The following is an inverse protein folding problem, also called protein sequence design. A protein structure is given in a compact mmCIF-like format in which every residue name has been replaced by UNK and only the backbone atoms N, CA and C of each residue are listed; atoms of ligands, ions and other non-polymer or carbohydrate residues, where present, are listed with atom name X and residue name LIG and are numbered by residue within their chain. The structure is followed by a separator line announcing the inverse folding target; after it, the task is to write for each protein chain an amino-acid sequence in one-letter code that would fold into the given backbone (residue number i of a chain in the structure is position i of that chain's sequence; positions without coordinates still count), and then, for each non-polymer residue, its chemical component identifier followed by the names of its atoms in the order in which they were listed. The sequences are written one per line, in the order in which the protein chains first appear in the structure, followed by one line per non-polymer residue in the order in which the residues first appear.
data_IF_702883919003
#
_entry.id   IF_702883919003
#
_cell.length_a   1.000
_cell.length_b   1.000
_cell.length_c   1.000
_cell.angle_alpha   90.00
_cell.angle_beta   90.00
_cell.angle_gamma   90.00
#
_symmetry.space_group_name_H-M   'P 1'
#
loop_
_entity.id
_entity.type
_entity.pdbx_description
1 polymer ?
#
# COMPACT_ATOMS: atom_id res chain seq x y z
N UNK A 1 -19.84 -8.90 6.40
CA UNK A 1 -19.45 -10.05 6.70
C UNK A 1 -20.36 -11.15 6.08
N UNK A 2 -21.68 -10.58 5.49
CA UNK A 2 -22.50 -10.95 4.99
C UNK A 2 -22.81 -11.22 3.57
N UNK A 3 -23.09 -13.29 3.77
CA UNK A 3 -22.58 -13.77 2.58
C UNK A 3 -21.57 -14.81 2.50
N UNK A 4 -20.53 -14.92 3.34
CA UNK A 4 -19.70 -15.45 3.50
C UNK A 4 -19.81 -16.78 4.53
N UNK A 5 -19.83 -17.73 4.50
CA UNK A 5 -19.81 -19.19 5.31
C UNK A 5 -18.86 -18.81 6.97
N UNK A 6 -19.44 -19.14 8.21
CA UNK A 6 -18.49 -18.87 8.99
C UNK A 6 -16.81 -19.72 8.92
N UNK A 7 -17.18 -21.00 8.12
CA UNK A 7 -16.13 -21.62 8.15
C UNK A 7 -14.78 -20.83 7.20
N UNK A 8 -15.54 -20.05 5.97
CA UNK A 8 -14.10 -19.57 5.32
C UNK A 8 -13.89 -17.72 6.61
N UNK A 9 -14.37 -17.47 7.64
CA UNK A 9 -13.91 -16.68 8.55
C UNK A 9 -13.20 -17.34 9.34
N UNK A 10 -13.48 -18.43 9.53
CA UNK A 10 -12.70 -19.42 10.62
C UNK A 10 -10.91 -19.30 9.67
N UNK A 11 -10.98 -20.30 8.86
CA UNK A 11 -10.29 -20.54 7.27
C UNK A 11 -9.36 -19.57 7.60
N UNK A 12 -9.66 -18.06 7.03
CA UNK A 12 -9.10 -17.11 6.81
C UNK A 12 -7.79 -16.72 8.42
N UNK A 13 -8.72 -16.57 9.49
CA UNK A 13 -8.52 -16.10 10.53
C UNK A 13 -7.21 -16.99 11.28
N UNK A 14 -7.52 -18.33 11.01
CA UNK A 14 -6.05 -19.40 11.47
C UNK A 14 -5.02 -18.77 10.34
N UNK A 15 -5.28 -18.62 9.04
CA UNK A 15 -4.31 -18.84 7.68
C UNK A 15 -3.39 -17.44 8.35
N UNK A 16 -3.83 -16.28 8.37
CA UNK A 16 -3.49 -15.14 8.98
C UNK A 16 -2.89 -15.18 10.42
N UNK A 17 -3.29 -16.21 11.53
CA UNK A 17 -3.07 -15.82 12.71
C UNK A 17 -1.39 -17.11 12.13
N UNK A 18 -1.39 -18.00 11.80
CA UNK A 18 -0.01 -18.70 11.04
C UNK A 18 0.63 -17.97 10.47
N UNK A 19 0.28 -17.04 9.36
CA UNK A 19 1.41 -16.06 8.87
C UNK A 19 2.11 -15.48 9.57
N UNK A 20 1.14 -14.70 10.53
CA UNK A 20 2.12 -13.57 11.77
C UNK A 20 2.89 -14.28 12.34
N UNK A 21 2.53 -15.71 13.05
CA UNK A 21 3.60 -16.39 13.40
C UNK A 21 4.68 -16.70 13.09
N UNK A 22 4.49 -17.32 11.48
CA UNK A 22 5.27 -17.46 10.91
C UNK A 22 6.51 -16.32 10.47
N UNK A 23 5.94 -15.28 10.56
CA UNK A 23 6.53 -14.04 9.85
C UNK A 23 7.11 -13.61 10.97
N UNK A 24 6.96 -13.83 12.54
CA UNK A 24 7.57 -13.24 13.79
C UNK A 24 8.33 -14.41 13.95
N UNK A 25 8.58 -15.73 13.84
CA UNK A 25 9.72 -16.20 13.97
C UNK A 25 10.61 -16.38 13.18
N UNK A 26 10.12 -15.83 12.06
CA UNK A 26 10.91 -16.08 10.87
C UNK A 26 12.37 -14.32 10.79
N UNK A 27 12.03 -13.70 11.51
CA UNK A 27 12.88 -12.16 12.53
C UNK A 27 13.11 -11.64 13.16
N UNK A 28 13.37 -13.25 13.78
CA UNK A 28 13.99 -12.64 15.34
C UNK A 28 14.79 -11.75 15.72
N UNK A 29 15.78 -11.59 14.72
CA UNK A 29 17.14 -11.42 15.00
C UNK A 29 16.97 -9.99 14.89
N UNK A 30 17.93 -9.19 15.47
CA UNK A 30 18.52 -7.76 14.66
C UNK A 30 19.51 -7.48 13.76
N UNK A 31 19.34 -8.27 12.74
CA UNK A 31 20.43 -8.70 11.14
C UNK A 31 19.67 -7.97 10.42
N UNK A 32 20.79 -7.49 9.48
CA UNK A 32 20.58 -6.81 8.19
C UNK A 32 19.96 -8.00 7.61
N UNK A 33 18.63 -7.69 6.93
CA UNK A 33 18.13 -8.34 5.79
C UNK A 33 18.85 -8.24 4.58
N UNK A 34 19.59 -9.93 4.11
CA UNK A 34 19.82 -9.74 2.91
C UNK A 34 19.20 -9.93 1.50
N UNK A 35 19.22 -9.31 0.85
CA UNK A 35 18.36 -9.02 -0.53
C UNK A 35 17.55 -10.26 -0.70
N UNK A 36 18.65 -11.52 -0.80
CA UNK A 36 18.36 -12.60 -1.11
C UNK A 36 17.10 -13.52 -0.43
N UNK A 37 17.34 -12.76 0.76
CA UNK A 37 16.21 -13.41 2.02
C UNK A 37 15.43 -12.94 1.53
N UNK A 38 15.29 -11.28 0.99
CA UNK A 38 14.09 -10.86 1.20
C UNK A 38 13.06 -10.49 0.06
N UNK A 39 13.82 -11.46 -0.82
CA UNK A 39 13.10 -11.69 -2.00
C UNK A 39 12.42 -13.48 -1.96
N UNK A 40 13.14 -13.96 -1.41
CA UNK A 40 12.69 -15.28 -1.23
C UNK A 40 11.18 -15.16 -0.05
N UNK A 41 11.36 -13.97 0.67
CA UNK A 41 10.01 -13.91 1.47
C UNK A 41 8.89 -13.25 0.52
N UNK A 42 9.65 -12.78 0.42
CA UNK A 42 8.16 -11.56 -0.93
C UNK A 42 7.76 -12.90 -1.74
N UNK A 43 8.49 -14.02 -2.22
CA UNK A 43 8.16 -14.95 -3.35
C UNK A 43 7.19 -15.69 -2.20
N UNK A 44 7.25 -15.86 -1.36
CA UNK A 44 6.38 -17.02 -0.30
C UNK A 44 5.27 -16.28 0.21
N UNK A 45 5.00 -14.97 0.19
CA UNK A 45 3.98 -14.51 0.61
C UNK A 45 3.00 -13.95 -0.25
N UNK A 46 3.50 -13.91 -1.56
CA UNK A 46 2.60 -14.14 -2.72
C UNK A 46 2.28 -15.30 -2.94
N UNK A 47 3.19 -16.77 -3.00
CA UNK A 47 2.64 -17.79 -2.88
C UNK A 47 1.69 -17.94 -1.94
N UNK A 48 1.95 -17.87 -0.96
CA UNK A 48 0.33 -17.75 0.27
C UNK A 48 -0.61 -17.33 -0.58
N UNK A 49 -0.79 -15.70 -1.33
CA UNK A 49 -1.89 -15.40 -1.30
C UNK A 49 -2.45 -15.91 -2.64
N UNK A 50 -1.92 -16.59 -3.12
CA UNK A 50 -2.40 -17.24 -4.62
C UNK A 50 -3.10 -18.59 -4.15
N UNK A 51 -2.37 -19.19 -2.89
CA UNK A 51 -2.94 -20.65 -2.21
C UNK A 51 -4.38 -20.32 -2.03
N UNK A 52 -4.62 -18.96 -1.67
CA UNK A 52 -5.86 -18.42 -1.10
C UNK A 52 -7.26 -18.26 -1.87
N UNK A 53 -6.28 -17.63 -2.64
CA UNK A 53 -6.97 -17.51 -4.44
C UNK A 53 -7.70 -18.90 -4.41
N UNK A 54 -7.02 -20.14 -4.51
CA UNK A 54 -7.49 -21.13 -4.93
C UNK A 54 -8.60 -21.45 -4.19
N UNK A 55 -8.13 -21.40 -2.87
CA UNK A 55 -9.42 -21.68 -2.29
C UNK A 55 -10.71 -21.08 -1.85
N UNK A 56 -10.05 -20.10 -2.50
CA UNK A 56 -11.51 -19.06 -2.95
C UNK A 56 -12.23 -19.52 -3.95
N UNK A 57 -11.66 -20.00 -5.70
CA UNK A 57 -12.11 -20.17 -6.16
C UNK A 57 -12.85 -21.84 -6.00
N UNK A 58 -12.30 -22.55 -5.38
CA UNK A 58 -13.38 -23.73 -4.87
C UNK A 58 -14.38 -23.58 -4.11
N UNK A 59 -14.29 -22.50 -3.11
CA UNK A 59 -15.09 -22.50 -2.20
C UNK A 59 -16.49 -21.65 -2.76
N UNK A 60 -16.35 -20.40 -3.62
CA UNK A 60 -16.93 -19.33 -3.82
C UNK A 60 -17.02 -19.37 -5.33
N UNK A 61 -15.98 -20.10 -6.25
CA UNK A 61 -16.30 -19.58 -7.72
C UNK A 61 -15.02 -18.46 -8.26
N UNK A 62 -14.85 -18.66 -9.19
CA UNK A 62 -14.03 -18.00 -10.24
C UNK A 62 -14.17 -16.80 -10.19
N UNK A 63 -15.70 -16.11 -9.94
CA UNK A 63 -15.64 -14.88 -10.16
C UNK A 63 -15.41 -14.08 -8.60
N UNK A 64 -15.50 -14.66 -7.42
CA UNK A 64 -14.86 -13.69 -6.20
C UNK A 64 -13.58 -14.41 -6.10
N UNK A 65 -12.86 -15.86 -6.94
CA UNK A 65 -11.24 -15.53 -6.84
C UNK A 65 -10.52 -14.63 -7.71
N UNK A 66 -11.00 -14.35 -8.85
CA UNK A 66 -10.73 -12.91 -9.51
C UNK A 66 -10.80 -11.72 -8.92
N UNK A 67 -11.98 -11.31 -8.32
CA UNK A 67 -12.17 -10.08 -7.38
C UNK A 67 -11.28 -10.00 -6.11
N UNK A 68 -11.07 -11.09 -5.60
CA UNK A 68 -9.89 -10.91 -4.32
C UNK A 68 -8.43 -10.72 -5.09
N UNK A 69 -8.14 -11.22 -6.68
CA UNK A 69 -6.85 -11.78 -7.17
C UNK A 69 -6.85 -10.00 -7.21
N UNK A 70 -7.68 -9.22 -8.14
CA UNK A 70 -8.16 -7.96 -8.59
C UNK A 70 -7.65 -7.15 -7.09
N UNK A 71 -8.50 -7.37 -6.49
CA UNK A 71 -8.21 -6.60 -4.82
C UNK A 71 -6.71 -6.32 -4.57
N UNK A 72 -5.96 -7.69 -4.66
CA UNK A 72 -4.95 -8.14 -4.07
C UNK A 72 -3.77 -7.29 -4.96
N UNK A 73 -3.66 -7.87 -6.19
CA UNK A 73 -2.74 -7.00 -7.15
C UNK A 73 -2.86 -5.77 -6.96
N UNK A 74 -3.83 -5.15 -6.73
CA UNK A 74 -4.37 -3.36 -7.02
C UNK A 74 -3.24 -2.94 -5.47
N UNK A 75 -3.83 -3.31 -4.19
CA UNK A 75 -3.22 -2.99 -2.98
C UNK A 75 -1.65 -3.32 -3.16
N UNK A 76 -0.87 -4.64 -3.69
CA UNK A 76 -0.46 -4.73 -3.45
C UNK A 76 0.72 -3.60 -4.51
N UNK A 77 0.18 -3.13 -5.64
CA UNK A 77 1.02 -1.91 -6.79
C UNK A 77 0.51 -0.90 -6.03
N UNK A 78 -0.11 -0.27 -5.53
CA UNK A 78 -0.34 0.48 -4.54
C UNK A 78 0.83 0.74 -3.31
N UNK A 79 0.98 -0.11 -2.64
CA UNK A 79 2.08 -0.95 -1.24
C UNK A 79 3.00 -0.23 -1.82
N UNK A 80 3.01 -0.49 -2.82
CA UNK A 80 5.23 -0.03 -3.51
C UNK A 80 4.93 1.56 -3.18
N UNK A 81 4.26 2.43 -3.73
CA UNK A 81 4.39 3.97 -3.13
C UNK A 81 4.51 4.11 -2.03
N UNK A 82 3.36 3.45 -0.92
CA UNK A 82 3.63 3.74 0.79
C UNK A 82 4.85 3.39 0.94
N UNK A 83 5.28 2.30 0.61
CA UNK A 83 7.05 1.60 1.11
C UNK A 83 7.93 3.01 0.45
N UNK A 84 8.05 3.75 -0.43
CA UNK A 84 8.50 5.05 -0.33
C UNK A 84 8.70 6.05 0.36
N UNK A 85 7.46 6.33 0.82
CA UNK A 85 6.70 6.88 2.01
C UNK A 85 7.61 6.33 3.78
N UNK A 86 7.25 4.95 3.52
CA UNK A 86 7.94 4.39 4.57
C UNK A 86 9.66 4.50 4.84
N UNK A 87 10.10 4.50 3.72
CA UNK A 87 11.44 5.10 4.01
C UNK A 87 11.73 6.43 3.68
N UNK A 88 11.12 7.23 3.22
CA UNK A 88 11.40 8.74 3.94
C UNK A 88 10.92 8.94 5.47
N UNK A 89 10.14 7.95 6.05
CA UNK A 89 9.77 8.51 7.48
C UNK A 89 10.82 7.94 8.06
N UNK A 90 11.63 6.63 7.49
CA UNK A 90 12.95 6.02 8.23
C UNK A 90 14.13 6.55 8.42
N UNK A 91 14.13 7.50 6.91
CA UNK A 91 15.17 8.40 6.63
C UNK A 91 15.14 9.51 7.74
N UNK A 92 13.94 10.29 8.01
CA UNK A 92 13.82 11.28 8.43
C UNK A 92 14.10 11.16 9.94
N UNK A 93 13.71 10.16 10.43
CA UNK A 93 13.93 9.87 11.95
C UNK A 93 15.12 9.36 12.34
N UNK A 94 15.63 9.27 11.17
CA UNK A 94 17.54 8.30 11.47
C UNK A 94 17.32 7.54 11.69
N UNK A 95 16.51 5.99 11.55
CA UNK A 95 16.46 4.85 12.07
C UNK A 95 17.15 3.89 11.43
N UNK A 96 18.04 3.30 12.25
CA UNK A 96 19.19 1.96 11.35
C UNK A 96 18.28 1.36 10.87
N UNK A 97 18.81 1.05 9.71
CA UNK A 97 18.06 -0.59 8.96
C UNK A 97 17.55 -1.99 10.25
N UNK A 98 18.85 -2.08 11.14
CA UNK A 98 18.63 -2.86 11.83
C UNK A 98 17.60 -2.57 13.14
N UNK A 99 16.97 -1.61 13.36
CA UNK A 99 15.49 -1.47 13.94
C UNK A 99 14.08 -1.32 13.18
N UNK A 100 14.37 -0.98 11.50
CA UNK A 100 13.67 -0.80 11.25
C UNK A 100 12.68 -1.80 11.02
N UNK A 101 13.00 -3.19 11.01
CA UNK A 101 11.64 -4.52 11.36
C UNK A 101 11.25 -4.32 12.14
N UNK A 102 11.35 -3.52 13.32
CA UNK A 102 11.01 -3.76 14.32
C UNK A 102 9.34 -2.85 14.47
N UNK A 103 9.84 -1.27 13.72
CA UNK A 103 8.73 -1.10 13.02
C UNK A 103 8.03 -1.38 12.72
N UNK A 104 8.24 -1.83 11.49
CA UNK A 104 7.73 -2.16 10.22
C UNK A 104 6.67 -3.65 10.82
N UNK A 105 7.12 -4.28 11.73
CA UNK A 105 6.60 -5.31 12.41
C UNK A 105 5.16 -5.17 13.05
N UNK A 106 5.37 -4.22 14.47
CA UNK A 106 4.33 -3.45 14.83
C UNK A 106 3.55 -2.40 14.23
N UNK A 107 3.97 -1.66 12.88
CA UNK A 107 3.32 -1.00 12.40
C UNK A 107 2.07 -2.05 11.25
N UNK A 108 2.69 -3.30 11.19
CA UNK A 108 1.85 -4.25 10.06
C UNK A 108 0.87 -4.60 11.03
N UNK A 109 1.00 -4.89 12.43
CA UNK A 109 -0.13 -5.01 13.30
C UNK A 109 -1.27 -4.08 13.44
N UNK A 110 -0.88 -2.66 13.44
CA UNK A 110 -2.03 -1.39 13.81
C UNK A 110 -2.26 -1.29 12.36
N UNK A 111 -1.87 -1.75 11.28
CA UNK A 111 -2.12 -2.06 9.95
C UNK A 111 -3.39 -2.51 9.72
N UNK A 112 -2.94 -3.81 10.62
CA UNK A 112 -4.71 -5.00 10.32
C UNK A 112 -6.12 -4.43 11.02
N UNK A 113 -5.77 -3.63 12.15
CA UNK A 113 -6.49 -3.49 13.09
C UNK A 113 -7.24 -1.90 12.22
N UNK A 114 -6.50 -1.64 11.75
CA UNK A 114 -6.93 -0.10 11.23
C UNK A 114 -8.07 -0.48 9.87
N UNK A 115 -6.84 -1.73 9.18
CA UNK A 115 -7.64 -1.73 7.90
C UNK A 115 -8.88 -2.65 7.74
N UNK A 116 -9.15 -3.59 9.39
CA UNK A 116 -10.64 -3.75 9.53
C UNK A 116 -11.75 -2.94 9.51
N UNK A 117 -10.99 -1.45 10.42
CA UNK A 117 -11.90 -0.33 10.48
C UNK A 117 -12.23 -0.07 9.52
N UNK A 118 -11.21 0.22 8.55
CA UNK A 118 -11.69 1.20 7.50
C UNK A 118 -12.43 0.39 6.22
N UNK A 119 -12.53 -1.12 6.20
CA UNK A 119 -12.61 -1.70 4.99
C UNK A 119 -14.12 -1.62 5.87
N UNK A 120 -14.25 -1.62 6.80
CA UNK A 120 -16.10 -2.13 8.00
C UNK A 120 -16.61 -1.02 8.06
N UNK A 121 -16.35 0.41 7.71
CA UNK A 121 -16.51 1.97 7.62
C UNK A 121 -16.63 2.20 6.13
N UNK A 122 -16.20 1.46 5.40
CA UNK A 122 -16.23 1.89 3.70
C UNK A 122 -17.40 0.80 3.37
N UNK A 123 -17.52 -0.39 3.22
CA UNK A 123 -18.53 -1.21 3.23
C UNK A 123 -19.92 -0.62 3.89
N UNK A 124 -19.90 -0.62 5.18
CA UNK A 124 -21.05 0.20 5.68
C UNK A 124 -22.02 2.07 5.16
N UNK A 125 -20.38 2.36 4.50
CA UNK A 125 -21.28 3.58 3.85
C UNK A 125 -21.55 3.43 2.49
N UNK A 126 -20.84 2.52 2.01
CA UNK A 126 -21.21 2.21 0.67
C UNK A 126 -22.89 1.23 1.09
N UNK A 127 -23.21 0.99 1.49
CA UNK A 127 -24.15 -0.54 2.10
C UNK A 127 -25.57 0.29 3.09
N UNK A 128 -25.11 1.84 3.28
CA UNK A 128 -26.28 3.29 3.15
C UNK A 128 -26.48 3.99 1.90
N UNK A 129 -25.34 4.63 1.27
CA UNK A 129 -25.78 5.27 0.55
C UNK A 129 -25.12 4.92 -1.19
N UNK A 130 -25.30 3.58 -1.62
CA UNK A 130 -25.47 2.76 -2.23
C UNK A 130 -24.50 3.80 -3.77
N UNK A 131 -25.25 4.24 -4.46
CA UNK A 131 -24.37 4.70 -6.03
C UNK A 131 -23.59 6.43 -5.56
N UNK A 132 -24.39 6.94 -4.59
CA UNK A 132 -23.77 8.29 -4.04
C UNK A 132 -22.29 7.87 -3.49
N UNK A 133 -22.41 6.83 -2.37
CA UNK A 133 -20.94 6.44 -2.17
C UNK A 133 -20.02 6.00 -3.45
N UNK A 134 -20.18 5.20 -4.04
CA UNK A 134 -20.00 4.72 -5.46
C UNK A 134 -19.35 6.37 -6.02
N UNK A 135 -20.36 7.11 -6.05
CA UNK A 135 -19.72 8.69 -6.39
C UNK A 135 -18.77 9.25 -6.17
N UNK A 136 -19.09 9.16 -5.15
CA UNK A 136 -18.16 10.00 -4.19
C UNK A 136 -16.69 9.32 -3.80
N UNK A 137 -16.52 8.18 -3.59
CA UNK A 137 -15.31 7.35 -4.08
C UNK A 137 -14.58 7.24 -5.35
N UNK A 138 -15.16 7.16 -6.75
CA UNK A 138 -14.53 7.17 -7.50
C UNK A 138 -14.14 8.89 -7.99
N UNK A 139 -14.78 9.58 -7.23
CA UNK A 139 -14.30 11.25 -7.64
C UNK A 139 -13.31 11.51 -6.59
N UNK A 140 -13.36 10.96 -5.50
CA UNK A 140 -12.10 10.42 -4.45
C UNK A 140 -10.71 9.94 -5.42
N UNK A 141 -10.87 9.02 -5.83
CA UNK A 141 -10.14 8.27 -6.46
C UNK A 141 -9.29 8.69 -7.97
N UNK A 142 -9.81 9.47 -8.24
CA UNK A 142 -9.36 10.27 -9.67
C UNK A 142 -8.92 11.60 -9.40
N UNK A 143 -9.37 12.41 -8.03
CA UNK A 143 -8.72 13.33 -7.50
C UNK A 143 -7.10 13.06 -7.00
N UNK A 144 -7.20 11.87 -6.01
CA UNK A 144 -6.42 11.38 -5.37
C UNK A 144 -4.93 11.02 -7.02
N UNK A 145 -5.28 9.86 -8.13
CA UNK A 145 -4.81 9.81 -9.14
C UNK A 145 -4.08 11.49 -10.12
N UNK A 146 -4.90 12.66 -9.91
CA UNK A 146 -4.79 14.00 -10.46
C UNK A 146 -3.54 14.12 -9.58
N UNK A 147 -3.62 14.41 -8.41
CA UNK A 147 -2.19 14.92 -7.17
C UNK A 147 -0.99 14.28 -7.50
N UNK A 148 -0.74 12.54 -7.85
CA UNK A 148 0.26 12.02 -8.04
C UNK A 148 0.48 12.28 -9.40
N UNK A 149 -0.40 12.10 -10.55
CA UNK A 149 0.42 12.91 -11.91
C UNK A 149 1.04 13.79 -11.22
N UNK A 150 0.35 15.14 -10.68
CA UNK A 150 1.05 16.15 -10.43
C UNK A 150 2.02 16.57 -10.20
N UNK A 151 2.79 15.51 -8.97
CA UNK A 151 3.59 14.93 -8.04
C UNK A 151 4.61 14.36 -9.05
N UNK A 152 4.10 13.31 -9.72
CA UNK A 152 5.23 13.11 -10.96
C UNK A 152 5.69 13.87 -12.02
N UNK A 153 5.26 14.99 -12.09
CA UNK A 153 5.43 15.74 -12.85
C UNK A 153 4.88 15.78 -14.57
N UNK A 154 3.85 14.36 -14.58
CA UNK A 154 3.50 14.26 -15.72
C UNK A 154 2.24 15.17 -16.40
N UNK A 155 1.83 16.02 -15.89
CA UNK A 155 0.69 17.19 -16.16
C UNK A 155 1.66 18.13 -16.98
N UNK A 156 2.53 18.61 -16.24
CA UNK A 156 3.69 19.28 -17.06
C UNK A 156 4.92 18.82 -18.57
N UNK A 157 4.60 17.37 -18.31
CA UNK A 157 4.83 16.65 -19.42
C UNK A 157 4.01 16.52 -20.91
N UNK A 158 2.58 16.70 -20.40
CA UNK A 158 1.03 16.42 -21.25
C UNK A 158 0.94 18.25 -21.62
N UNK A 159 1.45 18.95 -20.94
CA UNK A 159 1.45 20.80 -21.24
C UNK A 159 2.24 20.59 -21.99
N UNK A 160 3.95 20.25 -22.10
CA UNK A 160 4.85 20.83 -22.75
C UNK A 160 4.97 20.21 -24.00
N UNK A 161 4.48 18.80 -24.25
CA UNK A 161 4.39 18.16 -25.45
C UNK A 161 2.97 18.69 -26.37
N UNK A 162 1.87 19.58 -25.17
CA UNK A 162 1.00 20.07 -25.94
C UNK A 162 1.74 21.47 -26.72
N UNK A 163 2.26 21.85 -26.37
CA UNK A 163 2.62 23.43 -26.17
C UNK A 163 3.41 23.40 -27.06
N UNK A 164 4.41 22.21 -26.92
CA UNK A 164 5.80 22.31 -27.73
C UNK A 164 6.66 23.08 -27.00
N UNK A 165 7.07 23.70 -25.71
CA UNK A 165 7.82 24.07 -24.77
C UNK A 165 8.54 23.30 -24.24
N UNK A 166 9.66 23.61 -23.85
CA UNK A 166 10.79 22.94 -22.88
C UNK A 166 10.22 22.77 -21.88
N UNK A 167 10.45 21.44 -21.02
CA UNK A 167 10.02 20.69 -19.65
C UNK A 167 10.73 21.86 -19.11
N UNK A 168 10.00 22.98 -17.64
CA UNK A 168 10.34 23.27 -16.93
C UNK A 168 11.12 21.99 -16.00
N UNK A 169 12.43 23.00 -15.48
CA UNK A 169 13.29 22.19 -14.67
C UNK A 169 12.25 21.33 -13.38
N UNK A 170 12.30 19.99 -12.99
CA UNK A 170 12.06 19.11 -11.92
C UNK A 170 12.36 19.99 -10.30
N UNK A 171 11.39 20.29 -10.03
CA UNK A 171 11.57 20.86 -8.70
C UNK A 171 12.09 19.53 -7.84
N UNK A 172 13.29 19.71 -6.93
CA UNK A 172 13.74 18.47 -5.84
C UNK A 172 12.18 18.59 -5.35
N UNK A 173 11.69 17.34 -5.00
CA UNK A 173 10.54 16.99 -3.69
C UNK A 173 11.81 17.74 -2.54
N UNK A 174 11.25 18.65 -1.76
CA UNK A 174 11.52 18.83 -0.45
C UNK A 174 11.16 18.03 0.36
N UNK A 175 12.71 16.85 0.80
CA UNK A 175 12.19 16.30 1.58
C UNK A 175 11.67 16.35 2.64
N UNK A 176 10.36 15.89 2.57
CA UNK A 176 9.38 15.91 4.21
C UNK A 176 9.97 15.96 5.94
N UNK A 177 10.23 16.63 6.38
CA UNK A 177 10.61 16.50 7.25
C UNK A 177 9.32 15.99 8.36
N UNK A 178 9.39 14.84 7.71
CA UNK A 178 8.51 14.56 9.05
C UNK A 178 8.01 14.72 10.69
N UNK A 179 9.34 14.76 11.35
CA UNK A 179 9.23 15.41 12.29
C UNK A 179 8.94 16.37 13.09
N UNK A 180 8.41 16.94 11.88
CA UNK A 180 7.52 18.65 12.11
C UNK A 180 6.25 18.43 11.92
N UNK A 181 5.56 16.79 11.51
CA UNK A 181 4.31 16.66 11.19
C UNK A 181 3.53 16.93 12.65
N UNK A 182 2.42 17.47 12.62
CA UNK A 182 1.26 17.75 13.71
C UNK A 182 0.94 16.65 14.46
N UNK A 183 1.02 15.77 13.81
CA UNK A 183 1.11 14.29 14.76
C UNK A 183 1.72 13.87 16.11
N UNK A 184 3.04 14.11 15.37
CA UNK A 184 4.19 14.14 15.89
C UNK A 184 4.48 15.15 17.35
N UNK A 185 4.14 15.96 17.17
CA UNK A 185 3.86 17.82 17.43
C UNK A 185 2.60 17.40 19.06
N UNK A 186 1.65 16.88 18.53
CA UNK A 186 0.83 16.34 19.40
C UNK A 186 1.34 15.21 20.57
N UNK A 187 2.22 14.63 20.05
CA UNK A 187 2.42 13.15 20.90
C UNK A 187 3.44 13.75 22.03
N UNK A 188 4.18 14.72 21.20
CA UNK A 188 5.02 15.32 22.59
C UNK A 188 4.56 16.12 23.45
N UNK A 189 3.05 16.32 22.84
CA UNK A 189 2.46 16.90 24.37
C UNK A 189 2.22 15.98 25.51
N UNK A 190 1.45 14.86 24.71
CA UNK A 190 1.18 13.57 25.93
C UNK A 190 2.13 12.81 25.94
N UNK A 191 3.16 12.64 25.69
CA UNK A 191 4.47 11.99 26.27
C UNK A 191 5.86 12.56 26.58
N UNK A 192 6.60 12.31 27.24
CA UNK A 192 7.85 12.38 27.34
C UNK A 192 8.82 12.42 26.51
N UNK A 193 9.28 13.07 25.94
CA UNK A 193 10.40 12.04 24.55
C UNK A 193 11.89 12.17 24.87
N UNK A 194 12.67 11.51 24.56
CA UNK A 194 14.06 11.25 24.44
C UNK A 194 14.35 11.78 23.04
N UNK A 195 15.22 12.40 22.76
CA UNK A 195 16.23 12.61 21.66
C UNK A 195 17.09 11.36 21.01
N UNK A 196 17.42 10.36 22.42
CA UNK A 196 18.10 9.50 21.93
C UNK A 196 17.63 7.75 21.33
N UNK A 197 18.15 7.36 20.27
CA UNK A 197 17.68 5.80 20.47
C UNK A 197 18.30 4.66 21.97
N UNK A 198 17.54 4.59 22.16
CA UNK A 198 18.23 3.32 22.97
C UNK A 198 17.73 1.82 22.32
N UNK A 199 19.04 1.40 22.25
CA UNK A 199 18.71 0.06 21.13
C UNK A 199 16.99 0.18 20.40
N UNK A 200 16.52 -1.18 20.41
CA UNK A 200 15.26 -1.01 19.99
C UNK A 200 13.81 -0.88 20.80
N UNK A 201 14.19 -0.57 22.28
CA UNK A 201 13.64 0.12 22.96
C UNK A 201 12.30 0.96 22.33
N UNK A 202 10.84 0.98 22.66
CA UNK A 202 10.05 2.38 22.07
C UNK A 202 9.75 3.35 23.23
N UNK A 203 10.27 2.84 24.68
CA UNK A 203 10.02 3.61 25.50
C UNK A 203 10.84 3.60 26.58
N UNK A 204 12.13 4.20 27.31
CA UNK A 204 12.94 4.73 28.36
C UNK A 204 12.02 4.94 29.36
N UNK A 205 11.86 4.27 30.52
CA UNK A 205 10.88 4.91 31.45
C UNK A 205 9.69 5.27 31.10
N UNK A 206 9.29 6.62 31.40
CA UNK A 206 7.89 6.80 31.02
C UNK A 206 7.97 7.72 29.83
N UNK A 207 9.35 7.96 29.13
CA UNK A 207 10.09 8.50 28.13
C UNK A 207 9.77 8.06 26.60
N UNK A 208 8.91 8.45 25.45
CA UNK A 208 8.78 8.08 24.20
C UNK A 208 10.53 7.99 23.33
N UNK A 209 10.97 7.09 22.80
CA UNK A 209 11.96 6.96 22.45
C UNK A 209 11.50 7.66 20.47
N UNK A 210 12.66 8.15 20.09
CA UNK A 210 12.69 8.25 18.33
C UNK A 210 12.17 6.66 17.70
N UNK A 211 12.12 6.09 17.96
CA UNK A 211 11.69 4.36 17.25
C UNK A 211 10.35 4.43 17.79
N UNK A 212 9.30 5.30 18.65
CA UNK A 212 8.19 5.24 19.24
C UNK A 212 7.63 5.71 18.60
N UNK A 213 8.13 7.35 18.10
CA UNK A 213 7.29 8.33 17.26
C UNK A 213 7.66 7.78 15.37
N UNK A 214 8.54 7.15 15.20
CA UNK A 214 8.28 6.88 14.17
C UNK A 214 7.32 6.17 13.97
N UNK A 215 7.17 4.40 14.59
CA UNK A 215 5.76 3.72 14.64
C UNK A 215 4.55 4.92 14.75
N UNK A 216 4.44 5.60 15.16
CA UNK A 216 3.02 6.24 15.09
C UNK A 216 2.95 7.12 13.85
N UNK A 217 4.34 7.57 13.26
CA UNK A 217 4.21 8.07 12.23
C UNK A 217 3.95 7.17 11.08
N UNK A 218 4.17 6.26 11.12
CA UNK A 218 3.63 4.84 10.28
C UNK A 218 2.58 4.59 10.03
N UNK A 219 1.95 4.72 11.01
CA UNK A 219 0.36 4.16 11.50
C UNK A 219 -0.31 5.41 10.86
N UNK A 220 0.08 6.29 11.29
CA UNK A 220 -0.63 7.69 10.64
C UNK A 220 -0.69 7.60 8.90
N UNK A 221 0.74 7.60 8.70
CA UNK A 221 0.80 7.22 7.11
C UNK A 221 -0.35 5.94 6.36
N UNK A 222 -0.32 5.26 7.14
CA UNK A 222 -1.40 3.97 7.01
C UNK A 222 -2.71 4.41 7.22
N UNK A 223 -3.10 5.18 7.77
CA UNK A 223 -4.53 5.66 7.52
C UNK A 223 -4.49 6.46 6.76
N UNK A 224 -3.30 7.25 6.06
CA UNK A 224 -3.68 8.07 4.77
C UNK A 224 -3.73 7.34 3.83
N UNK A 225 -2.99 6.03 3.67
CA UNK A 225 -3.09 5.08 2.41
C UNK A 225 -4.05 4.56 2.64
N UNK A 226 -5.08 3.75 3.36
CA UNK A 226 -6.72 3.11 3.43
C UNK A 226 -6.92 4.19 2.72
N UNK A 227 -7.57 5.88 2.90
CA UNK A 227 -8.25 6.27 2.49
C UNK A 227 -8.10 5.96 1.43
N UNK A 228 -7.14 5.98 0.42
CA UNK A 228 -7.07 5.89 -1.47
C UNK A 228 -7.26 4.19 -1.69
N UNK A 229 -6.66 3.21 -0.64
CA UNK A 229 -6.91 1.84 -2.00
C UNK A 229 -8.17 1.10 -1.05
N UNK A 230 -8.62 1.36 0.26
CA UNK A 230 -9.83 0.98 0.53
C UNK A 230 -11.30 1.06 -0.41
N UNK A 231 -11.41 2.56 -0.89
CA UNK A 231 -12.44 2.65 -1.80
C UNK A 231 -11.73 2.03 -3.31
N UNK A 232 -10.62 2.33 -3.24
CA UNK A 232 -10.07 1.28 -5.11
C UNK A 232 -10.43 -0.09 -4.50
N UNK A 233 -10.61 -0.88 -4.16
CA UNK A 233 -10.75 -2.25 -3.54
C UNK A 233 -12.11 -2.32 -3.82
N UNK A 234 -13.06 -1.62 -2.75
CA UNK A 234 -14.39 -1.66 -2.84
C UNK A 234 -14.81 -1.07 -4.22
N UNK A 235 -14.08 -0.75 -5.33
CA UNK A 235 -14.51 -0.44 -6.66
C UNK A 235 -14.55 -1.72 -7.51
N UNK A 236 -13.45 -2.72 -6.93
CA UNK A 236 -13.07 -4.24 -7.56
C UNK A 236 -14.83 -5.03 -7.36
N UNK A 237 -14.36 -4.86 -5.85
CA UNK A 237 -16.16 -5.34 -5.04
C UNK A 237 -16.52 -5.28 -4.08
N UNK A 238 -17.56 -5.11 -3.93
CA UNK A 238 -18.20 -4.56 -3.22
C UNK A 238 -18.75 -5.40 -2.09
N UNK A 239 -17.97 -6.89 -1.76
CA UNK A 239 -17.95 -7.81 -0.70
C UNK A 239 -16.57 -7.43 0.29
N UNK A 240 -17.65 -7.17 1.57
CA UNK A 240 -16.30 -6.76 2.25
C UNK A 240 -15.05 -7.86 2.54
N UNK A 241 -15.63 -9.13 3.00
CA UNK A 241 -14.56 -10.25 3.07
C UNK A 241 -13.53 -10.55 1.92
N UNK A 242 -14.10 -10.13 0.86
CA UNK A 242 -13.21 -10.34 -0.50
C UNK A 242 -11.92 -8.92 -0.15
N UNK A 243 -12.74 -8.07 0.04
CA UNK A 243 -12.11 -6.79 0.58
C UNK A 243 -10.81 -6.69 1.51
N UNK A 244 -11.72 -7.65 2.85
CA UNK A 244 -10.62 -7.53 3.82
C UNK A 244 -9.50 -8.37 3.50
N UNK A 245 -10.00 -9.74 3.29
CA UNK A 245 -9.08 -10.54 2.62
C UNK A 245 -7.78 -10.44 1.85
N UNK A 246 -8.25 -9.42 0.75
CA UNK A 246 -7.08 -9.45 -0.31
C UNK A 246 -5.97 -8.39 0.58
N UNK A 247 -6.34 -7.31 0.95
CA UNK A 247 -5.69 -6.48 1.76
C UNK A 247 -5.05 -6.72 2.74
N UNK A 248 -5.28 -8.05 3.59
CA UNK A 248 -4.72 -8.49 4.41
C UNK A 248 -3.56 -9.01 3.88
N UNK A 249 -3.89 -10.02 3.01
CA UNK A 249 -2.61 -11.01 2.52
C UNK A 249 -1.31 -9.62 1.75
N UNK A 250 -2.08 -8.50 1.17
CA UNK A 250 -1.43 -7.71 0.66
C UNK A 250 -0.09 -7.33 1.75
N UNK A 251 -1.07 -6.85 2.47
CA UNK A 251 0.46 -6.20 4.19
C UNK A 251 1.14 -7.07 4.57
N UNK A 252 0.68 -8.21 4.38
CA UNK A 252 1.69 -9.77 4.72
C UNK A 252 2.33 -9.86 3.71
N UNK A 253 3.39 -9.55 4.45
CA UNK A 253 5.38 -9.46 3.26
C UNK A 253 5.54 -8.31 2.60
N UNK A 254 4.76 -7.05 3.36
CA UNK A 254 5.05 -5.97 3.33
C UNK A 254 6.73 -5.64 3.66
N UNK A 255 7.09 -6.20 4.64
CA UNK A 255 8.42 -5.71 5.20
C UNK A 255 9.52 -6.61 4.67
N UNK A 256 9.28 -7.60 4.40
CA UNK A 256 10.29 -7.99 3.19
C UNK A 256 10.29 -7.77 1.86
N UNK A 257 9.12 -6.91 1.35
CA UNK A 257 9.05 -6.03 0.38
C UNK A 257 9.78 -5.10 0.11
N UNK A 258 9.47 -4.66 1.31
CA UNK A 258 10.14 -3.00 1.88
C UNK A 258 11.89 -3.17 1.85
N UNK A 259 12.59 -4.30 2.08
CA UNK A 259 14.02 -4.83 1.93
C UNK A 259 14.34 -5.22 0.50
N UNK A 260 13.34 -5.46 -0.32
CA UNK A 260 13.41 -5.49 -1.47
C UNK A 260 14.04 -4.12 -2.62
N UNK A 261 12.16 -3.71 -2.35
CA UNK A 261 12.30 -2.43 -2.94
C UNK A 261 13.61 -0.99 -2.25
N UNK A 262 13.50 -1.06 -1.05
CA UNK A 262 15.04 -0.33 -0.89
C UNK A 262 16.41 -0.47 -1.44
N UNK A 263 16.97 -1.68 -1.87
CA UNK A 263 17.48 -2.36 -2.59
C UNK A 263 17.65 -2.10 -4.42
N UNK A 264 16.35 -1.82 -4.37
CA UNK A 264 15.74 -1.93 -5.88
C UNK A 264 15.18 -0.32 -6.07
N UNK A 265 15.17 0.65 -5.59
CA UNK A 265 14.47 1.81 -5.12
C UNK A 265 15.24 2.76 -7.16
N UNK A 266 16.36 2.56 -7.29
CA UNK A 266 16.77 3.15 -8.80
C UNK A 266 16.11 2.33 -9.81
N UNK A 267 16.19 1.48 -9.71
CA UNK A 267 15.50 0.14 -10.83
C UNK A 267 14.13 0.54 -11.30
N UNK A 268 12.69 0.63 -10.38
CA UNK A 268 11.68 0.79 -10.80
C UNK A 268 10.92 2.10 -11.22
N UNK A 269 11.38 3.14 -11.93
CA UNK A 269 11.71 4.46 -11.88
C UNK A 269 9.55 4.73 -13.13
N UNK A 270 8.99 3.45 -13.47
CA UNK A 270 7.95 3.30 -14.09
C UNK A 270 6.87 3.19 -13.36
N UNK A 271 6.90 2.49 -12.55
CA UNK A 271 6.04 1.77 -11.91
C UNK A 271 4.93 2.90 -10.80
N UNK A 272 5.17 3.96 -10.59
CA UNK A 272 4.58 5.18 -10.16
C UNK A 272 3.45 5.25 -10.98
N UNK A 273 4.07 5.27 -12.11
CA UNK A 273 3.04 6.07 -14.01
C UNK A 273 2.27 4.66 -13.70
N UNK A 274 2.23 3.40 -13.57
CA UNK A 274 1.15 2.80 -13.28
C UNK A 274 0.50 2.38 -12.43
N UNK A 275 1.06 3.03 -11.59
CA UNK A 275 -0.26 3.02 -10.35
C UNK A 275 -1.00 4.55 -10.67
N UNK A 276 -0.79 5.39 -11.20
CA UNK A 276 -1.37 6.16 -11.68
C UNK A 276 -2.63 6.17 -12.71
N UNK A 277 -2.08 5.23 -13.70
CA UNK A 277 -2.96 4.82 -14.90
C UNK A 277 -3.87 3.88 -14.11
N UNK A 278 -3.73 2.88 -13.03
CA UNK A 278 -4.55 2.13 -12.15
C UNK A 278 -5.62 2.45 -11.76
N UNK A 279 -5.27 4.02 -11.06
CA UNK A 279 -6.29 4.66 -10.00
C UNK A 279 -7.15 5.36 -11.49
N UNK A 280 -6.46 6.43 -12.10
CA UNK A 280 -7.45 6.49 -13.29
C UNK A 280 -8.41 5.63 -14.07
N UNK A 281 -8.58 4.40 -13.85
CA UNK A 281 -8.89 3.00 -14.61
C UNK A 281 -10.03 3.33 -13.99
N UNK A 282 -9.92 2.79 -12.46
CA UNK A 282 -10.52 2.89 -11.38
C UNK A 282 -11.67 3.45 -11.15
N UNK A 283 -11.07 4.77 -10.48
CA UNK A 283 -12.28 6.09 -10.82
C UNK A 283 -12.76 5.95 -12.05
N UNK A 284 -12.68 5.84 -13.37
CA UNK A 284 -13.18 6.48 -14.25
C UNK A 284 -14.55 4.76 -14.32
N UNK A 285 -13.71 3.65 -13.80
CA UNK A 285 -15.10 2.46 -14.19
C UNK A 285 -16.07 3.07 -13.18
N UNK A 286 -15.96 3.33 -11.98
CA UNK A 286 -16.69 3.47 -10.92
C UNK A 286 -17.81 4.85 -11.44
N UNK A 287 -17.46 5.77 -12.07
CA UNK A 287 -18.18 6.79 -12.47
C UNK A 287 -18.82 6.10 -13.69
N UNK A 288 -18.22 5.35 -14.53
CA UNK A 288 -18.94 4.60 -15.52
C UNK A 288 -20.03 4.11 -14.99
N UNK A 289 -19.76 3.20 -14.38
CA UNK A 289 -20.96 2.09 -13.41
C UNK A 289 -22.25 2.79 -12.74
N UNK A 290 -21.93 4.16 -12.12
CA UNK A 290 -23.12 5.24 -11.97
C UNK A 290 -23.43 5.78 -12.55
N UNK A 291 -23.04 6.18 -13.68
CA UNK A 291 -23.57 7.40 -14.51
C UNK A 291 -24.38 6.51 -15.45
N UNK A 292 -23.49 5.86 -16.42
CA UNK A 292 -23.79 4.73 -17.34
C UNK A 292 -24.74 3.49 -17.38
N UNK A 293 -24.55 3.20 -16.24
CA UNK A 293 -24.42 1.26 -16.27
C UNK A 293 -23.35 0.72 -16.41
N UNK A 294 -22.52 0.98 -16.82
CA UNK A 294 -21.52 0.22 -17.72
C UNK A 294 -20.94 -0.65 -16.42
N UNK A 295 -20.93 -2.20 -15.96
CA UNK A 295 -20.65 -2.83 -15.11
C UNK A 295 -19.54 -3.69 -15.82
N UNK A 296 -18.08 -3.42 -15.22
CA UNK A 296 -16.97 -3.89 -15.86
C UNK A 296 -16.97 -5.39 -15.23
N UNK A 297 -16.63 -6.51 -15.35
CA UNK A 297 -16.49 -7.59 -14.10
C UNK A 297 -15.25 -7.61 -13.63
N UNK A 298 -14.72 -8.68 -13.08
CA UNK A 298 -13.52 -8.24 -11.92
C UNK A 298 -12.68 -9.14 -12.58
N UNK A 299 -13.21 -9.98 -14.12
CA UNK A 299 -11.92 -10.61 -14.52
C UNK A 299 -11.32 -9.55 -15.22
N UNK A 300 -12.38 -8.47 -15.59
CA UNK A 300 -11.87 -7.72 -17.07
C UNK A 300 -10.56 -6.84 -16.33
N UNK A 301 -11.09 -6.41 -15.17
CA UNK A 301 -10.57 -5.36 -14.32
C UNK A 301 -8.99 -5.74 -13.19
N UNK A 302 -9.08 -7.31 -13.22
CA UNK A 302 -8.01 -7.75 -13.53
C UNK A 302 -6.96 -7.83 -14.00
N UNK A 303 -7.02 -7.91 -15.61
CA UNK A 303 -6.44 -7.78 -16.47
C UNK A 303 -5.96 -6.64 -17.04
N UNK A 304 -6.48 -5.63 -16.92
CA UNK A 304 -6.57 -4.17 -16.90
C UNK A 304 -5.21 -3.98 -15.96
N UNK A 305 -5.51 -3.94 -14.88
CA UNK A 305 -4.20 -3.45 -13.63
C UNK A 305 -3.60 -4.40 -14.14
N UNK A 306 -3.30 -5.72 -14.26
CA UNK A 306 -1.95 -6.58 -14.84
C UNK A 306 -1.18 -6.32 -15.43
N UNK A 307 -2.17 -5.68 -16.28
CA UNK A 307 -1.32 -4.97 -17.92
C UNK A 307 -0.88 -3.80 -17.50
N UNK A 308 -1.40 -2.63 -16.75
CA UNK A 308 -0.42 -1.85 -16.31
C UNK A 308 0.62 -2.13 -15.33
N UNK A 309 0.40 -3.20 -14.79
CA UNK A 309 1.69 -3.23 -13.56
C UNK A 309 2.47 -3.58 -14.84
N UNK A 310 2.54 -4.77 -15.50
CA UNK A 310 3.37 -5.20 -16.07
C UNK A 310 4.04 -4.33 -17.22
N UNK A 311 3.27 -3.36 -17.91
CA UNK A 311 4.09 -2.21 -18.41
C UNK A 311 5.08 -1.19 -17.52
N UNK A 312 4.29 -0.69 -16.31
CA UNK A 312 5.24 -0.21 -15.46
C UNK A 312 6.55 -0.85 -15.46
N UNK A 313 6.73 -2.12 -14.94
CA UNK A 313 7.75 -2.92 -14.33
C UNK A 313 8.70 -2.84 -15.58
N UNK A 314 7.84 -3.30 -16.65
CA UNK A 314 8.97 -3.81 -17.74
C UNK A 314 9.32 -2.68 -18.62
N UNK A 315 8.87 -1.33 -18.32
CA UNK A 315 9.16 0.31 -18.82
C UNK A 315 10.32 0.31 -18.01
N UNK A 316 10.12 0.04 -16.90
CA UNK A 316 11.37 0.40 -15.78
C UNK A 316 12.79 -0.72 -16.00
N UNK A 317 12.78 -1.69 -16.41
CA UNK A 317 13.66 -2.60 -16.90
C UNK A 317 14.42 -1.94 -18.37
N UNK A 318 13.80 -1.68 -19.78
CA UNK A 318 14.25 -1.28 -20.36
C UNK A 318 14.23 0.09 -20.13
N UNK A 319 14.16 1.34 -19.76
CA UNK A 319 14.26 2.34 -19.59
C UNK A 319 14.80 2.59 -17.98
N UNK A 320 15.77 2.42 -18.08
CA UNK A 320 16.35 2.65 -16.38
C UNK A 320 16.68 4.47 -15.84
N UNK A 321 16.35 4.11 -14.77
CA UNK A 321 17.20 5.58 -14.55
C UNK A 321 18.33 6.01 -15.07
N UNK A 322 18.92 7.36 -15.53
CA UNK A 322 20.37 7.52 -15.70
C UNK A 322 20.95 7.64 -14.77
N UNK A 323 21.77 7.08 -14.27
CA UNK A 323 22.96 7.19 -13.11
C UNK A 323 23.44 8.36 -12.95
N UNK A 324 22.69 9.16 -12.26
CA UNK A 324 23.95 10.80 -12.28
C UNK A 324 25.24 9.98 -11.65
N UNK A 325 26.53 10.79 -12.83
CA UNK A 325 27.60 10.71 -12.04
C UNK A 325 27.87 11.47 -10.88
N UNK A 326 28.00 11.18 -9.70
CA UNK A 326 28.28 12.05 -8.61
C UNK A 326 29.93 12.31 -9.04
N UNK A 327 30.03 13.81 -9.41
CA UNK A 327 31.15 14.51 -9.72
C UNK A 327 31.57 14.89 -7.88
#
# INVERSE_FOLDING_TARGET
MAGYSVSSIIVFSLVVLLCLVIDLMAHKQDKDVSIKSAVMWTIFWVFVSLLFAVYIYYTHGIEDANAYLSGYVLEKTLSVDNLFVLMAIFASFGIPNKYQHRVLYYGILGALVLRLIFVGLGATFLSIFGDTALTIFGIFILWTAIKMMQAAGLGALIYAWFKRQSLPERRREEETDFTKHWAIRFFKHLFPVTTKLNGHDFFVGRAATPLFLCLITVEFADIMFAFDSVPAVLAITEKPFLVYTSNIFAILGMRSMYFCLAAAKQSLVHLEKAVIGILVYIGVKMLADVLFGIHISSTASLWVVLSFLSLGVVSSLIFPAKKKKVK
#
